data_IF_064087638511
#
_entry.id   IF_064087638511
#
_cell.length_a   1.000
_cell.length_b   1.000
_cell.length_c   1.000
_cell.angle_alpha   90.00
_cell.angle_beta   90.00
_cell.angle_gamma   90.00
#
_symmetry.space_group_name_H-M   'P 1'
#
loop_
_entity.id
_entity.type
_entity.pdbx_description
1 polymer ?
#
# COMPACT_ATOMS: atom_id res chain seq x y z
N UNK A 1 9.75 -21.98 -12.46
CA UNK A 1 8.42 -21.68 -12.69
C UNK A 1 8.33 -20.00 -11.98
N UNK A 2 7.87 -19.18 -12.96
CA UNK A 2 7.62 -18.08 -12.67
C UNK A 2 5.67 -17.89 -12.36
N UNK A 3 5.49 -18.41 -11.19
CA UNK A 3 4.39 -17.86 -10.71
C UNK A 3 3.73 -16.73 -11.69
N UNK A 4 2.56 -17.31 -11.95
CA UNK A 4 1.67 -15.99 -12.50
C UNK A 4 1.52 -15.04 -11.40
N UNK A 5 1.56 -13.77 -11.28
CA UNK A 5 1.33 -12.86 -10.27
C UNK A 5 -0.26 -12.95 -10.77
N UNK A 6 -0.84 -13.61 -9.50
CA UNK A 6 -2.38 -12.98 -9.26
C UNK A 6 -2.90 -11.53 -8.94
N UNK A 7 -2.81 -10.78 -9.74
CA UNK A 7 -2.78 -9.32 -9.38
C UNK A 7 -4.37 -9.24 -8.71
N UNK A 8 -5.16 -9.99 -9.21
CA UNK A 8 -6.53 -10.05 -8.25
C UNK A 8 -6.90 -10.23 -6.91
N UNK A 9 -5.81 -11.52 -6.19
CA UNK A 9 -5.61 -11.89 -5.26
C UNK A 9 -4.63 -10.72 -3.88
N UNK A 10 -3.75 -10.30 -4.77
CA UNK A 10 -2.84 -9.74 -4.54
C UNK A 10 -3.34 -8.18 -3.94
N UNK A 11 -4.31 -7.30 -5.05
CA UNK A 11 -5.19 -5.92 -4.53
C UNK A 11 -6.12 -6.51 -3.84
N UNK A 12 -6.75 -7.48 -3.50
CA UNK A 12 -7.74 -7.80 -2.71
C UNK A 12 -6.90 -7.98 -1.25
N UNK A 13 -5.66 -8.94 -0.90
CA UNK A 13 -5.12 -8.85 0.17
C UNK A 13 -5.16 -7.49 0.85
N UNK A 14 -4.53 -6.39 -0.56
CA UNK A 14 -3.87 -5.20 0.36
C UNK A 14 -5.26 -3.93 0.59
N UNK A 15 -6.62 -4.23 -0.29
CA UNK A 15 -7.80 -3.82 0.39
C UNK A 15 -8.19 -4.09 1.31
N UNK A 16 -8.22 -5.54 2.16
CA UNK A 16 -8.48 -5.79 3.15
C UNK A 16 -7.49 -5.21 4.33
N UNK A 17 -6.30 -5.14 4.13
CA UNK A 17 -5.63 -4.76 5.01
C UNK A 17 -5.78 -3.33 5.20
N UNK A 18 -5.76 -2.36 4.37
CA UNK A 18 -5.87 -0.93 4.24
C UNK A 18 -8.03 -0.55 5.02
N UNK A 19 -8.86 -1.54 4.38
CA UNK A 19 -9.72 -1.78 4.83
C UNK A 19 -9.74 -1.66 6.36
N UNK A 20 -9.30 -2.35 7.12
CA UNK A 20 -9.10 -2.85 8.51
C UNK A 20 -7.93 -1.84 9.30
N UNK A 21 -7.25 -0.75 8.46
CA UNK A 21 -6.63 0.21 9.06
C UNK A 21 -7.56 1.57 9.28
N UNK A 22 -8.28 1.68 8.13
CA UNK A 22 -8.73 2.83 7.68
C UNK A 22 -10.00 2.79 7.10
N UNK A 23 -11.27 2.74 6.95
CA UNK A 23 -12.44 2.50 5.71
C UNK A 23 -12.06 3.25 4.50
N UNK A 24 -11.66 4.77 4.84
CA UNK A 24 -11.40 5.20 3.96
C UNK A 24 -10.56 5.28 3.01
N UNK A 25 -9.42 4.78 2.98
CA UNK A 25 -8.58 4.26 2.77
C UNK A 25 -8.69 3.44 1.10
N UNK A 26 -7.94 4.21 0.13
CA UNK A 26 -8.68 3.57 -1.20
C UNK A 26 -7.08 2.99 -2.11
N UNK A 27 -7.46 1.86 -2.56
CA UNK A 27 -6.39 1.12 -2.92
C UNK A 27 -6.42 1.57 -4.82
N UNK A 28 -5.64 1.89 -5.20
CA UNK A 28 -5.87 2.56 -6.83
C UNK A 28 -4.72 1.11 -7.65
N UNK A 29 -4.99 0.49 -8.16
CA UNK A 29 -4.33 -0.25 -9.03
C UNK A 29 -3.24 0.23 -9.90
N UNK A 30 -1.56 0.24 -9.94
CA UNK A 30 -1.21 1.04 -11.15
C UNK A 30 -0.48 -0.24 -12.45
N UNK A 31 -0.40 -1.45 -11.99
CA UNK A 31 0.18 -2.21 -12.84
C UNK A 31 -0.46 -3.56 -12.05
N UNK A 32 -0.08 -4.97 -12.60
CA UNK A 32 -0.22 -5.86 -12.68
C UNK A 32 0.33 -6.83 -11.40
N UNK A 33 1.84 -5.45 -10.93
CA UNK A 33 2.23 -5.98 -9.79
C UNK A 33 2.11 -4.98 -8.71
N UNK A 34 1.79 -3.79 -8.80
CA UNK A 34 2.00 -2.66 -8.20
C UNK A 34 1.01 -1.99 -8.25
N UNK A 35 0.36 -1.09 -6.69
CA UNK A 35 -0.77 -0.31 -6.30
C UNK A 35 -0.29 0.41 -5.20
N UNK A 36 -1.18 1.65 -4.95
CA UNK A 36 -0.94 2.72 -3.98
C UNK A 36 -2.51 2.58 -3.56
N UNK A 37 -1.77 3.06 -2.11
CA UNK A 37 -2.71 2.97 -1.20
C UNK A 37 -2.73 4.65 -0.49
N UNK A 38 -3.95 5.34 -0.46
CA UNK A 38 -4.42 6.64 -0.35
C UNK A 38 -5.59 7.37 0.34
N UNK A 39 -5.55 7.98 1.26
CA UNK A 39 -6.72 8.81 1.50
C UNK A 39 -6.86 9.88 0.91
N UNK A 40 -8.02 9.69 -0.06
CA UNK A 40 -9.24 10.45 -1.19
C UNK A 40 -8.59 12.11 -0.79
N UNK A 41 -8.12 13.05 -1.45
CA UNK A 41 -8.16 14.39 -1.88
C UNK A 41 -6.59 14.72 -1.40
N UNK A 42 -5.81 13.78 -0.71
CA UNK A 42 -4.38 13.95 0.19
C UNK A 42 -3.69 13.35 -0.73
N UNK A 43 -2.30 14.64 -1.02
CA UNK A 43 -1.51 14.21 -2.20
C UNK A 43 -0.68 13.15 -2.20
N UNK A 44 -0.56 12.70 -0.85
CA UNK A 44 0.67 11.26 -0.42
C UNK A 44 -0.60 10.33 -0.43
N UNK A 45 0.68 9.37 -0.58
CA UNK A 45 0.74 7.76 -1.19
C UNK A 45 1.43 6.87 -0.67
N UNK A 46 1.00 6.17 -0.12
CA UNK A 46 2.27 4.17 0.13
C UNK A 46 2.05 3.45 -1.08
N UNK A 47 3.17 3.26 -1.64
CA UNK A 47 3.15 2.47 -3.07
C UNK A 47 3.50 1.09 -2.01
N UNK A 48 2.39 -0.32 -2.84
CA UNK A 48 2.80 -2.03 -1.95
C UNK A 48 3.35 -2.23 -3.68
N UNK A 49 3.71 -3.17 -3.81
CA UNK A 49 4.32 -4.02 -5.01
C UNK A 49 4.68 -5.50 -4.04
N UNK A 50 3.67 -6.23 -5.50
CA UNK A 50 3.99 -7.88 -4.95
C UNK A 50 5.55 -8.27 -4.22
N UNK A 51 5.71 -9.19 -3.43
CA UNK A 51 6.55 -9.17 -2.64
C UNK A 51 7.17 -10.90 -3.65
N UNK A 52 8.46 -11.77 -3.31
CA UNK A 52 9.22 -12.52 -4.50
C UNK A 52 8.56 -13.82 -3.67
N UNK A 53 7.74 -14.06 -2.93
CA UNK A 53 6.46 -15.20 -2.54
C UNK A 53 5.26 -14.82 -2.01
N UNK A 54 4.04 -16.09 -2.23
CA UNK A 54 3.04 -15.30 -2.17
C UNK A 54 2.87 -15.11 0.05
N UNK A 55 1.71 -13.78 -0.36
CA UNK A 55 1.78 -13.76 0.72
C UNK A 55 2.67 -12.20 1.65
N UNK A 56 3.66 -11.85 0.88
CA UNK A 56 4.71 -11.00 1.21
C UNK A 56 4.42 -9.93 0.08
N UNK A 57 4.79 -8.56 0.72
CA UNK A 57 4.39 -7.13 -0.15
C UNK A 57 6.18 -6.48 0.17
N UNK A 58 6.40 -5.61 -1.12
CA UNK A 58 7.53 -4.70 -0.97
C UNK A 58 6.55 -3.19 -0.31
N UNK A 59 6.88 -2.73 0.25
CA UNK A 59 5.89 -1.28 1.02
C UNK A 59 6.63 -0.18 0.55
N UNK A 60 6.58 0.94 -0.11
CA UNK A 60 7.42 1.84 0.10
C UNK A 60 6.48 2.80 0.39
N UNK A 61 6.78 3.93 1.32
CA UNK A 61 5.76 5.23 2.12
C UNK A 61 6.80 6.23 0.54
N UNK A 62 6.12 6.80 -0.09
CA UNK A 62 6.39 7.69 -0.27
C UNK A 62 5.69 9.58 -1.16
N UNK A 63 5.95 10.59 -0.82
CA UNK A 63 4.93 11.56 -0.76
C UNK A 63 4.38 12.14 -1.77
N UNK A 64 5.57 12.01 -2.82
CA UNK A 64 5.20 13.19 -4.09
C UNK A 64 5.51 11.71 -5.30
N UNK A 65 6.22 10.53 -5.57
CA UNK A 65 6.62 10.38 -7.03
C UNK A 65 6.64 8.70 -6.57
N UNK A 66 6.79 8.01 -7.53
CA UNK A 66 6.83 6.78 -7.84
C UNK A 66 8.32 5.97 -7.51
N UNK A 67 8.36 5.12 -6.50
CA UNK A 67 9.56 4.45 -6.04
C UNK A 67 10.39 3.59 -7.23
N UNK A 68 12.00 5.20 -7.12
CA UNK A 68 12.89 5.04 -8.63
C UNK A 68 13.01 3.80 -8.32
N UNK A 69 13.58 2.81 -9.52
CA UNK A 69 14.34 1.19 -9.40
C UNK A 69 15.12 1.36 -8.45
N UNK A 70 15.78 2.25 -8.47
CA UNK A 70 17.04 1.70 -7.28
C UNK A 70 16.72 2.26 -5.94
N UNK A 71 15.31 2.94 -5.61
CA UNK A 71 14.95 2.32 -4.23
C UNK A 71 14.38 0.96 -3.96
N UNK A 72 14.06 0.26 -5.15
CA UNK A 72 13.08 -1.13 -4.87
C UNK A 72 14.25 -2.22 -4.15
N UNK A 73 15.30 -2.09 -4.36
CA UNK A 73 16.60 -2.72 -4.40
C UNK A 73 16.86 -3.35 -2.31
N UNK A 74 16.39 -1.87 -1.79
CA UNK A 74 16.51 -1.69 -0.28
C UNK A 74 15.10 -1.91 0.52
N UNK A 75 13.98 -2.72 -0.33
CA UNK A 75 12.91 -3.01 0.04
C UNK A 75 12.95 -4.28 0.64
N UNK A 76 12.77 -4.85 1.65
CA UNK A 76 12.86 -5.73 2.64
C UNK A 76 11.31 -7.10 1.90
N UNK A 77 11.04 -8.09 1.65
CA UNK A 77 9.77 -8.53 1.70
C UNK A 77 9.06 -8.63 3.28
N UNK A 78 8.13 -7.81 2.79
CA UNK A 78 7.07 -7.64 4.48
C UNK A 78 5.82 -8.23 4.74
N UNK A 79 5.42 -9.10 5.48
CA UNK A 79 3.52 -9.44 5.89
C UNK A 79 2.86 -8.66 5.65
N UNK A 80 1.49 -8.94 5.79
CA UNK A 80 0.36 -8.18 6.03
C UNK A 80 0.63 -7.37 7.66
N UNK A 81 1.23 -7.51 8.62
CA UNK A 81 1.05 -6.92 9.65
C UNK A 81 2.17 -5.85 8.94
N UNK A 82 3.45 -5.48 8.87
CA UNK A 82 4.33 -4.37 8.50
C UNK A 82 2.92 -3.55 7.50
N UNK A 83 3.22 -3.95 6.49
CA UNK A 83 1.42 -2.91 5.71
C UNK A 83 0.54 -2.27 6.62
N UNK A 84 0.36 -3.41 7.51
CA UNK A 84 -0.82 -2.62 8.25
C UNK A 84 0.13 -1.21 9.49
N UNK A 85 1.07 -1.74 10.08
CA UNK A 85 2.09 -0.36 10.86
C UNK A 85 2.05 0.24 9.51
N UNK A 86 2.66 0.32 8.42
CA UNK A 86 2.92 1.40 7.46
C UNK A 86 1.74 2.38 7.17
N UNK A 87 0.77 1.47 6.99
CA UNK A 87 -0.45 2.38 6.73
C UNK A 87 -1.22 3.11 8.15
N UNK A 88 -1.10 2.68 9.27
CA UNK A 88 -1.38 3.13 10.56
C UNK A 88 -0.75 4.27 10.58
N UNK A 89 0.65 4.19 10.54
CA UNK A 89 1.87 5.75 10.96
C UNK A 89 1.08 6.27 9.24
N UNK A 90 0.69 5.81 8.29
CA UNK A 90 0.33 7.05 7.68
C UNK A 90 -0.75 7.44 7.61
N UNK A 91 -1.84 7.18 7.71
CA UNK A 91 -3.23 7.79 8.51
C UNK A 91 -2.91 8.84 9.49
N UNK A 92 -1.92 8.41 10.76
CA UNK A 92 -1.43 9.46 11.72
C UNK A 92 -1.00 10.64 10.93
N UNK A 93 -0.06 10.52 10.31
CA UNK A 93 0.89 11.46 9.66
C UNK A 93 -0.15 12.62 8.66
N UNK A 94 -0.97 12.10 7.83
CA UNK A 94 -2.12 13.18 7.30
C UNK A 94 -2.93 13.42 7.92
N UNK A 95 -3.41 13.13 9.28
CA UNK A 95 -4.36 13.39 10.10
C UNK A 95 -5.38 12.87 9.61
N UNK A 96 -6.05 12.15 10.08
CA UNK A 96 -7.42 11.47 10.18
C UNK A 96 -8.28 12.53 9.66
N UNK A 97 -8.61 12.99 8.28
CA UNK A 97 -9.47 14.41 8.50
C UNK A 97 -10.95 14.21 9.49
N UNK A 98 -10.76 14.25 10.48
CA UNK A 98 -11.72 14.74 11.34
C UNK A 98 -13.53 14.12 10.87
N UNK A 99 -14.26 13.28 10.58
CA UNK A 99 -15.75 13.75 10.44
C UNK A 99 -16.30 14.29 11.29
N UNK A 100 -15.92 15.71 11.99
CA UNK A 100 -16.47 16.36 12.98
C UNK A 100 -16.55 17.85 11.70
N UNK A 101 -16.94 17.90 11.22
CA UNK A 101 -17.62 19.17 11.10
C UNK A 101 -18.62 19.04 9.65
N UNK A 102 -19.77 18.31 10.10
CA UNK A 102 -21.18 18.36 9.53
C UNK A 102 -22.32 18.41 10.53
#
# INVERSE_FOLDING_TARGET
MTGKIDTEAFLASVGRIARAVDPILRVIPRDESRCTVLYPGLGDQVWVKVGPREGLFHVFKSRLSEPKPAHLGLITPAGADFLRQVLSEYVEEVGHPNIRML
#
